data_IF_758838217923
#
_entry.id   IF_758838217923
#
_cell.length_a   1.000
_cell.length_b   1.000
_cell.length_c   1.000
_cell.angle_alpha   90.00
_cell.angle_beta   90.00
_cell.angle_gamma   90.00
#
_symmetry.space_group_name_H-M   'P 1'
#
loop_
_entity.id
_entity.type
_entity.pdbx_description
1 polymer ?
#
# COMPACT_ATOMS: atom_id res chain seq x y z
N UNK A 1 -42.82 13.13 -32.91
CA UNK A 1 -41.40 13.04 -33.24
C UNK A 1 -40.31 13.08 -32.66
N UNK A 2 -40.15 11.79 -32.14
CA UNK A 2 -39.48 10.96 -30.83
C UNK A 2 -38.40 10.47 -31.38
N UNK A 3 -37.52 10.52 -31.84
CA UNK A 3 -36.11 9.56 -32.12
C UNK A 3 -35.55 9.07 -30.85
N UNK A 4 -35.42 7.57 -30.73
CA UNK A 4 -35.10 6.89 -29.99
C UNK A 4 -33.97 6.66 -30.36
N UNK A 5 -32.48 7.16 -30.23
CA UNK A 5 -31.42 5.98 -30.56
C UNK A 5 -30.76 5.00 -29.82
N UNK A 6 -31.64 3.91 -30.21
CA UNK A 6 -30.83 2.49 -29.73
C UNK A 6 -29.23 2.60 -30.16
N UNK A 7 -28.43 2.17 -29.27
CA UNK A 7 -26.91 1.87 -29.59
C UNK A 7 -26.95 0.63 -28.58
N UNK A 8 -26.83 -0.65 -29.46
CA UNK A 8 -26.64 -2.55 -28.75
C UNK A 8 -25.16 -1.88 -28.52
N UNK A 9 -24.73 -2.21 -27.27
CA UNK A 9 -22.97 -3.01 -27.28
C UNK A 9 -23.20 -4.09 -26.20
N UNK A 10 -23.83 -4.79 -26.86
CA UNK A 10 -24.01 -6.67 -26.14
C UNK A 10 -21.86 -7.09 -26.70
N UNK A 11 -21.58 -6.90 -25.49
CA UNK A 11 -19.83 -7.79 -24.87
C UNK A 11 -20.63 -8.09 -24.13
N UNK A 12 -21.16 -9.88 -24.80
CA UNK A 12 -21.55 -10.75 -23.46
C UNK A 12 -19.89 -11.54 -22.86
N UNK A 13 -19.60 -11.31 -22.24
CA UNK A 13 -19.00 -11.21 -20.52
C UNK A 13 -19.02 -13.02 -20.71
N UNK A 14 -18.00 -13.57 -21.94
CA UNK A 14 -17.87 -15.13 -22.22
C UNK A 14 -16.59 -15.51 -21.12
N UNK A 15 -16.66 -15.16 -20.04
CA UNK A 15 -15.47 -15.45 -18.92
C UNK A 15 -15.53 -17.25 -19.45
N UNK A 16 -14.55 -17.45 -20.16
CA UNK A 16 -13.86 -18.69 -20.50
C UNK A 16 -13.57 -19.11 -18.91
N UNK A 17 -13.98 -19.90 -18.27
CA UNK A 17 -13.56 -20.53 -16.96
C UNK A 17 -12.98 -21.41 -16.66
N UNK A 18 -12.33 -21.75 -17.66
CA UNK A 18 -11.00 -22.93 -17.39
C UNK A 18 -10.44 -22.61 -16.22
N UNK A 19 -11.04 -22.33 -14.70
CA UNK A 19 -10.12 -22.52 -13.55
C UNK A 19 -8.92 -23.39 -13.69
N UNK A 20 -7.60 -22.84 -12.97
CA UNK A 20 -7.36 -24.13 -12.84
C UNK A 20 -6.89 -24.99 -11.61
N UNK A 21 -8.39 -24.37 -11.00
CA UNK A 21 -8.98 -25.40 -9.52
C UNK A 21 -9.47 -26.70 -10.07
N UNK A 22 -9.53 -26.76 -11.88
CA UNK A 22 -9.83 -28.03 -12.38
C UNK A 22 -9.01 -28.65 -13.27
N UNK A 23 -7.34 -28.19 -12.47
CA UNK A 23 -6.05 -28.88 -13.09
C UNK A 23 -6.50 -29.99 -12.78
N UNK A 24 -5.79 -31.11 -13.55
CA UNK A 24 -5.95 -32.85 -12.87
C UNK A 24 -5.22 -32.84 -11.65
N UNK A 25 -5.88 -33.63 -10.58
CA UNK A 25 -4.91 -33.84 -9.37
C UNK A 25 -3.55 -33.99 -9.78
N UNK A 26 -2.77 -34.69 -10.98
CA UNK A 26 -1.77 -34.77 -10.96
C UNK A 26 -0.66 -33.46 -11.25
N UNK A 27 -1.39 -32.91 -11.80
CA UNK A 27 -0.34 -31.20 -12.36
C UNK A 27 -0.98 -30.61 -10.81
N UNK A 28 -1.41 -31.18 -10.41
CA UNK A 28 -2.09 -29.67 -8.65
C UNK A 28 -0.33 -30.31 -7.78
N UNK A 29 -0.28 -31.88 -8.09
CA UNK A 29 0.23 -32.46 -7.41
C UNK A 29 1.93 -32.22 -7.61
N UNK A 30 2.12 -32.41 -8.93
CA UNK A 30 3.45 -31.69 -9.47
C UNK A 30 3.96 -30.32 -9.23
N UNK A 31 3.11 -29.55 -9.06
CA UNK A 31 3.28 -28.32 -8.56
C UNK A 31 3.64 -28.11 -6.94
N UNK A 32 2.95 -28.34 -6.13
CA UNK A 32 3.48 -28.90 -5.10
C UNK A 32 4.47 -28.99 -4.72
N UNK A 33 4.63 -30.40 -5.08
CA UNK A 33 6.37 -30.92 -5.05
C UNK A 33 7.33 -30.27 -5.91
N UNK A 34 6.96 -29.15 -6.68
CA UNK A 34 8.18 -28.50 -7.49
C UNK A 34 8.49 -27.44 -6.07
N UNK A 35 7.53 -27.04 -5.73
CA UNK A 35 7.33 -26.00 -4.40
C UNK A 35 8.38 -26.45 -2.88
N UNK A 36 7.86 -27.29 -2.62
CA UNK A 36 8.50 -28.08 -1.65
C UNK A 36 9.76 -28.52 -1.59
N UNK A 37 10.20 -28.84 -3.09
CA UNK A 37 11.44 -28.81 -3.17
C UNK A 37 12.36 -27.74 -3.20
N UNK A 38 11.92 -26.73 -3.81
CA UNK A 38 12.34 -24.99 -3.42
C UNK A 38 12.51 -24.60 -1.99
N UNK A 39 11.42 -25.13 -1.02
CA UNK A 39 11.56 -24.77 0.29
C UNK A 39 12.38 -25.60 1.13
N UNK A 40 12.46 -27.04 0.32
CA UNK A 40 13.50 -27.82 1.53
C UNK A 40 14.90 -27.83 1.06
N UNK A 41 15.15 -27.33 -0.12
CA UNK A 41 16.62 -27.14 -0.94
C UNK A 41 17.61 -25.97 0.38
N UNK A 42 16.86 -25.14 0.78
CA UNK A 42 17.54 -23.77 1.58
C UNK A 42 17.96 -24.54 3.21
N UNK A 43 17.08 -25.42 3.94
CA UNK A 43 17.08 -26.04 4.56
C UNK A 43 18.07 -27.70 5.34
N UNK A 44 18.94 -27.30 3.83
CA UNK A 44 19.44 -28.88 4.06
C UNK A 44 21.43 -28.40 4.65
N UNK A 45 21.48 -27.34 5.54
CA UNK A 45 22.12 -28.04 6.75
C UNK A 45 21.37 -27.67 8.34
N UNK A 46 21.24 -28.97 8.74
CA UNK A 46 20.90 -28.77 9.74
C UNK A 46 21.60 -28.06 10.94
N UNK A 47 21.14 -27.73 12.51
CA UNK A 47 21.53 -26.98 13.78
C UNK A 47 23.42 -27.60 13.64
N UNK A 48 22.93 -28.91 13.83
CA UNK A 48 24.59 -30.00 14.22
C UNK A 48 25.83 -29.66 12.54
N UNK A 49 25.00 -29.17 11.63
CA UNK A 49 26.19 -28.99 10.31
C UNK A 49 26.62 -27.57 10.30
N UNK A 50 26.52 -26.56 11.64
CA UNK A 50 26.80 -25.07 11.62
C UNK A 50 28.04 -25.40 12.48
N UNK A 51 29.35 -25.26 11.75
CA UNK A 51 30.75 -24.89 11.36
C UNK A 51 30.89 -23.41 12.30
N UNK A 52 31.59 -23.28 13.02
CA UNK A 52 31.70 -22.17 14.04
C UNK A 52 31.96 -21.27 13.00
N UNK A 53 32.14 -21.27 11.58
CA UNK A 53 32.10 -20.09 10.93
C UNK A 53 30.72 -20.01 9.55
N UNK A 54 29.72 -20.67 9.70
CA UNK A 54 28.63 -20.54 8.98
C UNK A 54 27.60 -20.15 9.76
N UNK A 55 27.39 -18.35 9.34
CA UNK A 55 26.48 -17.84 10.12
C UNK A 55 24.96 -18.40 9.49
N UNK A 56 23.86 -18.81 10.82
CA UNK A 56 22.63 -19.10 10.61
C UNK A 56 21.81 -18.93 11.21
N UNK A 57 20.62 -18.28 11.17
CA UNK A 57 19.91 -16.99 11.87
C UNK A 57 18.26 -17.62 11.23
N UNK A 58 17.50 -16.91 12.43
CA UNK A 58 16.30 -17.20 12.34
C UNK A 58 16.13 -15.77 11.81
N UNK A 59 14.64 -15.63 11.27
CA UNK A 59 13.98 -14.17 10.35
C UNK A 59 14.09 -12.87 11.62
N UNK A 60 14.21 -12.09 12.14
CA UNK A 60 14.69 -10.78 12.73
C UNK A 60 13.26 -10.09 12.55
N UNK A 61 12.69 -9.51 13.73
CA UNK A 61 12.10 -9.07 14.25
C UNK A 61 12.63 -7.62 14.12
N UNK A 62 12.03 -7.07 13.32
CA UNK A 62 12.42 -5.40 13.00
C UNK A 62 11.21 -4.63 13.82
N UNK A 63 11.93 -3.09 13.92
CA UNK A 63 11.10 -2.39 14.20
C UNK A 63 9.78 -2.04 13.22
N UNK A 64 8.56 -1.59 13.70
CA UNK A 64 8.03 -1.01 12.99
C UNK A 64 8.03 0.11 12.30
N UNK A 65 6.74 0.97 11.73
CA UNK A 65 6.92 2.10 11.25
C UNK A 65 6.08 2.78 12.53
N UNK A 66 7.14 3.99 12.19
CA UNK A 66 5.83 5.00 13.64
C UNK A 66 6.67 5.20 14.75
N UNK A 67 7.62 4.23 15.17
CA UNK A 67 8.46 4.32 16.35
C UNK A 67 9.43 4.76 16.69
N UNK A 68 10.45 5.39 15.89
CA UNK A 68 11.21 6.27 15.87
C UNK A 68 11.35 7.56 16.28
N UNK A 69 12.70 8.39 16.05
CA UNK A 69 12.63 9.92 16.62
C UNK A 69 12.10 10.37 15.42
N UNK A 70 11.18 11.84 15.67
CA UNK A 70 10.87 12.62 14.46
C UNK A 70 12.17 13.70 14.13
N UNK A 71 12.30 14.48 13.23
CA UNK A 71 13.65 15.41 12.89
C UNK A 71 12.66 16.50 13.65
N UNK A 72 14.15 17.25 14.66
CA UNK A 72 13.97 18.71 14.41
C UNK A 72 12.65 19.59 13.84
N UNK A 73 12.49 19.58 12.21
CA UNK A 73 11.72 19.97 11.48
C UNK A 73 10.26 19.80 11.24
N UNK A 74 10.36 18.18 11.59
CA UNK A 74 8.90 17.72 11.11
C UNK A 74 7.95 18.03 12.35
N UNK A 75 6.30 18.82 11.68
CA UNK A 75 5.78 19.51 12.19
C UNK A 75 5.90 21.20 11.99
N UNK A 76 6.81 21.67 11.33
CA UNK A 76 7.40 23.03 11.14
C UNK A 76 5.93 23.40 10.37
N UNK A 77 5.28 24.55 10.56
CA UNK A 77 3.58 25.20 9.70
C UNK A 77 4.26 25.36 8.38
N UNK A 78 3.85 24.61 7.06
CA UNK A 78 4.64 25.00 6.03
C UNK A 78 3.08 24.77 5.27
N UNK A 79 2.52 25.86 4.47
CA UNK A 79 1.69 25.91 3.65
C UNK A 79 1.65 24.96 2.50
N UNK A 80 0.64 23.94 2.42
CA UNK A 80 0.06 22.83 1.06
C UNK A 80 -0.62 23.84 0.48
N UNK A 81 -1.43 23.16 -0.71
CA UNK A 81 -2.11 23.23 -1.58
C UNK A 81 -2.61 21.98 -2.12
N UNK A 82 -3.62 22.03 -2.60
CA UNK A 82 -4.56 20.72 -3.22
C UNK A 82 -4.35 21.03 -4.80
N UNK A 83 -3.72 20.01 -5.63
CA UNK A 83 -3.11 19.82 -6.95
C UNK A 83 -4.44 20.18 -7.66
N UNK A 84 -5.97 19.91 -7.24
CA UNK A 84 -6.83 20.12 -7.89
C UNK A 84 -7.80 21.50 -8.19
N UNK A 85 -8.13 22.08 -6.98
CA UNK A 85 -8.58 22.95 -6.48
C UNK A 85 -7.57 24.55 -6.30
N UNK A 86 -6.53 24.20 -5.91
CA UNK A 86 -5.60 24.96 -5.36
C UNK A 86 -5.57 25.83 -4.03
N UNK A 87 -6.73 25.22 -3.52
CA UNK A 87 -7.52 25.75 -2.02
C UNK A 87 -5.62 25.59 -1.02
N UNK A 88 -5.04 26.44 -0.52
CA UNK A 88 -4.18 26.36 0.51
C UNK A 88 -4.53 25.39 1.60
N UNK A 89 -4.31 24.86 2.50
CA UNK A 89 -4.11 23.93 3.39
C UNK A 89 -3.18 23.89 4.28
N UNK A 90 -3.55 24.55 5.35
CA UNK A 90 -2.60 24.74 6.67
C UNK A 90 -2.35 22.73 7.16
N UNK A 91 -1.02 22.37 6.39
CA UNK A 91 -0.54 21.05 7.03
C UNK A 91 0.43 20.94 7.59
N UNK A 92 1.29 20.84 8.36
CA UNK A 92 2.34 20.28 9.29
C UNK A 92 3.46 19.83 8.38
N UNK A 93 4.77 20.40 7.85
CA UNK A 93 5.90 19.82 7.15
C UNK A 93 5.91 18.14 7.78
N UNK A 94 5.83 17.70 6.81
CA UNK A 94 6.01 16.12 7.30
C UNK A 94 7.44 15.57 6.59
N UNK A 95 8.05 15.39 7.42
CA UNK A 95 9.38 14.41 7.22
C UNK A 95 9.61 13.16 6.20
N UNK A 96 7.98 12.58 6.04
CA UNK A 96 7.94 11.38 5.37
C UNK A 96 8.83 10.23 5.23
N UNK A 97 9.36 9.85 6.97
CA UNK A 97 9.99 9.22 6.99
C UNK A 97 9.27 7.84 7.72
N UNK A 98 9.71 6.38 7.35
CA UNK A 98 9.03 5.62 7.95
C UNK A 98 9.03 4.93 9.42
N UNK A 99 10.17 5.93 10.47
CA UNK A 99 10.17 5.54 11.58
C UNK A 99 9.82 6.95 12.33
N UNK A 100 9.49 8.08 11.79
CA UNK A 100 8.89 9.50 12.64
C UNK A 100 7.29 8.81 12.78
N UNK A 101 7.02 8.75 13.92
CA UNK A 101 5.82 8.85 15.06
C UNK A 101 4.45 9.64 14.02
N UNK A 102 4.66 10.79 13.71
CA UNK A 102 3.79 11.73 13.03
C UNK A 102 3.72 11.36 11.80
N UNK A 103 5.05 11.13 10.92
CA UNK A 103 5.39 11.36 9.76
C UNK A 103 4.89 10.33 8.61
N UNK A 104 4.98 8.87 9.52
CA UNK A 104 5.05 7.39 9.05
C UNK A 104 3.74 7.68 8.26
N UNK A 105 2.25 7.86 8.70
CA UNK A 105 1.33 7.84 7.85
C UNK A 105 1.57 8.43 6.37
N UNK A 106 2.11 9.73 5.85
CA UNK A 106 2.53 10.22 4.85
C UNK A 106 3.46 9.42 4.56
N UNK A 107 4.46 9.02 4.86
CA UNK A 107 5.59 7.62 4.02
C UNK A 107 4.67 6.80 3.75
N UNK A 108 3.51 5.85 3.84
CA UNK A 108 2.59 5.14 3.71
C UNK A 108 2.06 5.26 2.21
N UNK A 109 1.64 6.97 2.46
CA UNK A 109 0.67 7.18 1.38
C UNK A 109 1.55 7.67 0.68
N UNK A 110 2.66 8.08 0.24
CA UNK A 110 3.11 8.40 -0.74
C UNK A 110 4.18 6.96 -1.23
N UNK A 111 4.57 5.92 -0.55
CA UNK A 111 5.03 4.66 -1.39
C UNK A 111 3.73 4.03 -1.93
N UNK A 112 2.80 4.42 -1.23
CA UNK A 112 1.70 3.43 -1.91
C UNK A 112 0.65 3.98 -3.47
N UNK A 113 0.66 5.76 -3.56
CA UNK A 113 0.06 6.28 -4.61
C UNK A 113 0.92 6.63 -5.64
N UNK A 114 1.96 7.98 -5.13
CA UNK A 114 2.89 8.89 -6.21
C UNK A 114 3.93 8.98 -4.96
N UNK A 115 5.52 9.26 -5.46
CA UNK A 115 6.13 9.51 -4.87
C UNK A 115 6.76 10.47 -5.37
N UNK A 116 7.12 11.93 -5.06
CA UNK A 116 7.84 12.49 -5.34
C UNK A 116 9.08 12.36 -4.29
N UNK A 117 9.89 11.51 -4.45
CA UNK A 117 11.34 11.62 -4.30
C UNK A 117 11.90 13.08 -4.49
N UNK A 118 12.32 13.47 -3.50
CA UNK A 118 13.22 14.34 -3.36
C UNK A 118 13.98 13.50 -2.47
N UNK A 119 14.93 12.78 -3.53
CA UNK A 119 15.91 11.95 -3.37
C UNK A 119 17.25 12.89 -2.61
N UNK A 120 17.15 13.12 -1.23
CA UNK A 120 18.13 13.56 -0.53
C UNK A 120 19.30 14.03 -1.60
N UNK A 121 20.59 14.65 -1.29
CA UNK A 121 21.88 14.84 -1.17
C UNK A 121 22.33 14.58 -2.64
N UNK A 122 21.67 14.80 -3.94
CA UNK A 122 22.66 14.52 -4.92
C UNK A 122 22.88 16.34 -5.31
N UNK A 123 23.93 17.10 -4.35
CA UNK A 123 24.23 18.04 -5.44
C UNK A 123 24.96 18.66 -5.99
N UNK A 124 24.73 18.14 -7.16
CA UNK A 124 24.77 17.91 -8.52
C UNK A 124 23.94 18.90 -9.32
N UNK A 125 24.46 20.36 -9.69
CA UNK A 125 23.58 21.40 -10.25
C UNK A 125 22.79 21.37 -11.52
N UNK A 126 22.93 20.15 -11.79
CA UNK A 126 21.87 19.35 -13.05
C UNK A 126 20.24 19.47 -12.51
N UNK A 127 19.69 20.51 -12.35
CA UNK A 127 18.20 20.58 -12.12
C UNK A 127 17.17 20.24 -13.69
N UNK A 128 17.37 18.80 -13.56
CA UNK A 128 16.51 17.78 -13.99
C UNK A 128 15.10 17.85 -13.44
N UNK A 129 14.35 18.14 -13.96
CA UNK A 129 13.00 18.03 -13.26
C UNK A 129 12.23 16.54 -13.27
N UNK A 130 12.60 15.97 -11.89
CA UNK A 130 12.70 14.66 -11.34
C UNK A 130 11.07 14.28 -11.81
N UNK A 131 11.02 13.95 -12.69
CA UNK A 131 9.38 13.07 -13.29
C UNK A 131 8.74 11.90 -11.64
N UNK A 132 7.66 12.65 -11.43
CA UNK A 132 7.27 11.68 -10.23
C UNK A 132 7.19 10.29 -10.58
N UNK A 133 7.64 9.49 -9.48
CA UNK A 133 7.85 7.97 -9.72
C UNK A 133 6.41 7.30 -8.72
N UNK A 134 5.96 6.51 -9.65
CA UNK A 134 4.64 5.91 -9.67
C UNK A 134 4.64 4.87 -8.37
N UNK A 135 3.79 4.92 -6.91
CA UNK A 135 3.99 4.28 -6.24
C UNK A 135 3.40 2.48 -6.31
N UNK A 136 2.57 1.97 -5.33
CA UNK A 136 2.58 0.65 -5.51
C UNK A 136 1.69 0.49 -5.98
N UNK A 137 0.49 1.03 -5.96
CA UNK A 137 -0.77 0.66 -6.65
C UNK A 137 -0.68 1.02 -8.38
N UNK A 138 -0.01 2.16 -8.40
CA UNK A 138 -0.20 2.57 -10.04
C UNK A 138 0.71 1.28 -10.89
N UNK A 139 2.00 0.85 -10.24
CA UNK A 139 2.81 -0.45 -10.72
C UNK A 139 2.13 -1.29 -10.91
N UNK A 140 0.93 -1.54 -9.78
CA UNK A 140 0.36 -3.10 -9.89
C UNK A 140 -0.77 -3.27 -11.12
N UNK A 141 -1.31 -1.90 -11.15
CA UNK A 141 -2.37 -2.00 -12.17
C UNK A 141 -1.60 -1.97 -13.81
N UNK A 142 -0.34 -1.32 -13.63
CA UNK A 142 0.30 -1.33 -15.08
C UNK A 142 1.00 -2.75 -15.34
N UNK A 143 1.34 -3.53 -14.04
CA UNK A 143 2.07 -4.91 -14.23
C UNK A 143 0.77 -5.37 -14.84
N UNK A 144 -0.29 -5.41 -14.14
CA UNK A 144 -1.60 -6.40 -14.83
C UNK A 144 -1.82 -5.80 -15.96
N UNK A 145 -1.72 -4.72 -16.56
CA UNK A 145 -2.27 -4.75 -18.04
C UNK A 145 -1.27 -5.18 -18.89
N UNK A 146 -0.30 -4.90 -18.57
CA UNK A 146 1.51 -5.51 -18.86
C UNK A 146 1.01 -6.95 -19.23
N UNK A 147 1.02 -7.88 -18.38
CA UNK A 147 0.91 -9.56 -18.39
C UNK A 147 -0.55 -9.42 -19.23
N UNK A 148 -1.50 -9.12 -18.99
CA UNK A 148 -2.44 -9.13 -20.04
C UNK A 148 -2.48 -9.66 -21.57
N UNK A 149 -1.73 -8.19 -21.30
CA UNK A 149 -1.16 -7.66 -23.37
C UNK A 149 0.17 -8.90 -23.98
N UNK A 150 0.67 -8.99 -23.04
CA UNK A 150 1.94 -9.96 -23.00
C UNK A 150 1.36 -11.85 -23.17
N UNK A 151 -0.26 -12.02 -22.97
CA UNK A 151 -1.21 -13.39 -22.87
C UNK A 151 -2.07 -13.01 -24.03
N UNK A 152 -1.90 -12.06 -24.97
CA UNK A 152 -2.78 -11.90 -25.81
C UNK A 152 -4.30 -11.67 -25.48
N UNK A 153 -4.33 -10.79 -24.18
CA UNK A 153 -5.45 -10.04 -23.80
C UNK A 153 -6.25 -11.43 -22.53
N UNK A 154 -5.27 -12.20 -21.94
CA UNK A 154 -6.14 -12.94 -20.93
C UNK A 154 -5.93 -11.98 -19.82
N UNK A 155 -7.28 -12.44 -18.72
CA UNK A 155 -7.54 -12.02 -17.44
C UNK A 155 -6.54 -11.74 -16.55
N UNK A 156 -5.58 -10.86 -16.19
CA UNK A 156 -4.70 -10.78 -15.33
C UNK A 156 -4.86 -10.21 -13.61
N UNK A 157 -5.17 -10.68 -12.83
CA UNK A 157 -6.22 -10.38 -11.46
C UNK A 157 -4.87 -9.77 -10.37
N UNK A 158 -5.25 -8.74 -9.74
CA UNK A 158 -4.87 -8.77 -8.92
C UNK A 158 -4.94 -9.65 -7.16
N UNK A 159 -3.84 -10.37 -6.80
CA UNK A 159 -4.15 -11.12 -5.59
C UNK A 159 -3.14 -10.72 -4.19
N UNK A 160 -3.72 -11.22 -3.55
CA UNK A 160 -3.27 -10.76 -2.02
C UNK A 160 -2.61 -11.99 -1.23
N UNK A 161 -1.32 -12.62 -1.15
CA UNK A 161 -0.97 -13.97 -0.91
C UNK A 161 -0.13 -14.30 -0.05
N UNK A 162 -0.41 -14.36 1.05
CA UNK A 162 0.50 -14.72 2.78
C UNK A 162 1.68 -15.84 2.79
N UNK A 163 2.67 -15.72 2.77
CA UNK A 163 3.99 -16.56 3.34
C UNK A 163 4.24 -16.62 4.63
N UNK A 164 3.74 -17.60 5.33
CA UNK A 164 3.62 -17.95 6.68
C UNK A 164 4.96 -19.28 6.62
N UNK A 165 6.59 -18.96 7.36
CA UNK A 165 6.82 -20.02 7.32
C UNK A 165 6.52 -20.57 8.51
N UNK A 166 7.22 -22.20 9.03
CA UNK A 166 6.86 -22.90 10.20
C UNK A 166 7.43 -21.75 11.28
N UNK A 167 6.97 -21.83 12.79
CA UNK A 167 7.62 -20.84 13.66
C UNK A 167 9.25 -21.60 14.24
N UNK A 168 9.70 -22.36 13.48
CA UNK A 168 11.18 -23.37 13.66
C UNK A 168 11.84 -23.14 12.48
N UNK A 169 11.71 -22.08 11.70
CA UNK A 169 12.30 -21.76 10.50
C UNK A 169 13.68 -20.98 11.02
N UNK A 170 14.23 -21.83 10.59
CA UNK A 170 15.88 -21.57 10.40
C UNK A 170 16.80 -21.75 9.14
N UNK A 171 17.33 -21.04 8.60
CA UNK A 171 18.14 -21.00 7.47
C UNK A 171 19.94 -20.92 7.94
N UNK A 172 20.72 -21.85 7.28
CA UNK A 172 22.12 -21.41 7.23
C UNK A 172 22.32 -20.12 6.17
N UNK A 173 22.06 -19.35 6.34
CA UNK A 173 22.47 -18.04 5.57
C UNK A 173 22.59 -16.62 6.31
N UNK A 174 23.70 -16.20 5.45
CA UNK A 174 24.38 -15.04 6.28
C UNK A 174 23.28 -14.05 6.43
N UNK A 175 22.17 -13.78 5.79
CA UNK A 175 20.80 -12.83 5.61
C UNK A 175 19.92 -13.75 5.39
N UNK A 176 18.73 -14.70 6.92
CA UNK A 176 18.14 -15.57 6.65
C UNK A 176 16.41 -15.12 6.17
N UNK A 177 16.77 -13.13 5.89
CA UNK A 177 15.52 -13.00 5.36
C UNK A 177 15.42 -12.52 3.98
N UNK A 178 16.68 -12.20 3.76
CA UNK A 178 17.14 -12.18 2.32
C UNK A 178 16.89 -13.43 1.50
N UNK A 179 17.26 -14.58 1.74
CA UNK A 179 17.13 -15.78 1.34
C UNK A 179 15.89 -16.46 0.96
N UNK A 180 14.86 -16.17 2.35
CA UNK A 180 13.83 -16.03 1.87
C UNK A 180 12.87 -15.32 1.37
N UNK A 181 12.95 -14.05 1.18
CA UNK A 181 12.57 -13.31 0.06
C UNK A 181 12.86 -13.73 -1.51
N UNK A 182 14.27 -14.38 -1.67
CA UNK A 182 14.29 -15.02 -2.82
C UNK A 182 13.72 -16.13 -2.59
N UNK A 183 13.56 -17.06 -1.63
CA UNK A 183 12.71 -17.99 -1.82
C UNK A 183 11.15 -17.97 -2.49
N UNK A 184 10.25 -16.92 -1.52
CA UNK A 184 9.48 -16.51 -2.29
C UNK A 184 9.16 -15.94 -3.95
N UNK A 185 10.21 -15.14 -3.86
CA UNK A 185 10.22 -14.85 -5.21
C UNK A 185 10.26 -15.79 -6.42
N UNK A 186 11.45 -17.11 -6.44
CA UNK A 186 11.01 -17.92 -7.41
C UNK A 186 9.66 -18.71 -6.98
N UNK A 187 9.31 -18.80 -5.93
CA UNK A 187 8.28 -19.14 -5.97
C UNK A 187 7.18 -18.32 -6.72
N UNK A 188 6.62 -17.00 -6.74
CA UNK A 188 5.95 -16.33 -7.26
C UNK A 188 6.17 -16.11 -8.72
N UNK A 189 7.55 -15.51 -9.27
CA UNK A 189 7.92 -15.42 -10.81
C UNK A 189 8.05 -17.13 -11.48
N UNK A 190 8.27 -18.32 -10.96
CA UNK A 190 8.78 -19.40 -11.19
C UNK A 190 7.35 -20.71 -11.10
N UNK A 191 6.62 -20.50 -10.48
CA UNK A 191 5.49 -21.36 -9.80
C UNK A 191 4.28 -20.45 -10.30
N UNK A 192 3.80 -19.28 -9.72
CA UNK A 192 2.75 -18.47 -9.47
C UNK A 192 2.19 -17.59 -10.69
N UNK A 193 3.39 -17.36 -11.69
CA UNK A 193 3.70 -16.52 -12.86
C UNK A 193 2.91 -15.16 -12.56
N UNK A 194 3.87 -14.49 -11.17
CA UNK A 194 2.88 -13.47 -10.33
C UNK A 194 4.34 -12.30 -10.51
N UNK A 195 3.68 -11.00 -10.80
CA UNK A 195 4.99 -10.06 -10.93
C UNK A 195 4.15 -8.77 -10.02
N UNK A 196 4.90 -8.24 -9.13
CA UNK A 196 4.70 -7.23 -7.66
C UNK A 196 5.35 -6.86 -6.70
N UNK A 197 4.82 -6.86 -5.67
CA UNK A 197 5.89 -6.83 -4.27
C UNK A 197 5.42 -7.52 -3.08
N UNK A 198 6.50 -7.93 -2.53
CA UNK A 198 6.31 -8.56 -1.16
C UNK A 198 7.19 -7.45 0.17
N UNK A 199 6.09 -7.79 1.22
CA UNK A 199 6.15 -6.84 2.22
C UNK A 199 6.38 -8.27 3.63
N UNK A 200 7.79 -7.95 4.44
CA UNK A 200 8.06 -8.52 4.81
C UNK A 200 7.65 -8.00 6.53
N UNK A 201 6.47 -8.72 7.27
CA UNK A 201 6.24 -8.40 8.74
C UNK A 201 6.49 -9.40 9.16
N UNK A 202 7.37 -8.33 10.33
CA UNK A 202 8.11 -9.16 11.90
C UNK A 202 7.50 -9.77 13.22
N UNK A 203 6.16 -9.22 13.22
CA UNK A 203 5.46 -9.04 14.18
C UNK A 203 3.73 -9.56 13.80
N UNK A 204 2.80 -9.85 15.17
CA UNK A 204 1.68 -10.26 14.99
C UNK A 204 1.06 -10.34 16.26
N UNK A 205 0.08 -10.41 16.16
CA UNK A 205 -0.77 -10.14 17.74
C UNK A 205 -0.72 -11.30 17.97
N UNK A 206 -1.17 -11.80 19.33
CA UNK A 206 -1.14 -12.66 20.14
C UNK A 206 -1.68 -14.04 19.77
N UNK A 207 -2.99 -13.65 19.88
CA UNK A 207 -4.00 -14.90 19.66
C UNK A 207 -3.88 -15.79 17.88
N UNK A 208 -4.33 -17.30 18.38
CA UNK A 208 -4.21 -18.12 17.35
C UNK A 208 -4.63 -18.14 15.68
N UNK A 209 -3.58 -17.75 15.05
CA UNK A 209 -3.52 -17.78 13.84
C UNK A 209 -4.15 -16.92 13.01
N UNK A 210 -5.99 -16.04 13.83
CA UNK A 210 -6.64 -14.92 13.20
C UNK A 210 -4.84 -13.78 12.26
N UNK A 211 -5.43 -13.59 11.46
CA UNK A 211 -4.79 -12.59 10.81
C UNK A 211 -5.03 -11.18 11.91
N UNK A 212 -4.62 -10.29 12.12
CA UNK A 212 -4.58 -9.22 12.66
C UNK A 212 -5.27 -8.36 11.29
N UNK A 213 -6.17 -8.59 10.77
CA UNK A 213 -6.84 -7.77 10.27
C UNK A 213 -7.98 -6.74 10.53
N UNK A 214 -7.31 -5.88 10.48
CA UNK A 214 -8.24 -4.03 11.28
C UNK A 214 -7.25 -4.50 12.52
N UNK A 215 -6.79 -4.91 13.00
CA UNK A 215 -6.24 -4.00 14.33
C UNK A 215 -4.97 -2.88 14.58
N UNK A 216 -4.07 -3.50 13.30
CA UNK A 216 -3.09 -2.59 12.81
C UNK A 216 -3.46 -1.31 12.92
N UNK A 217 -4.14 -0.66 12.38
CA UNK A 217 -4.92 1.13 12.70
C UNK A 217 -4.75 1.34 14.40
N UNK A 218 -5.52 0.13 15.19
CA UNK A 218 -5.56 0.65 16.56
C UNK A 218 -4.18 0.45 17.36
N UNK A 219 -3.05 0.10 16.76
CA UNK A 219 -1.70 -0.28 17.09
C UNK A 219 -0.84 0.96 16.63
N UNK A 220 -1.08 1.24 15.81
CA UNK A 220 0.00 2.14 14.67
C UNK A 220 -0.70 3.53 14.85
N UNK A 221 -0.05 4.42 14.69
CA UNK A 221 -0.11 6.51 14.81
C UNK A 221 -1.39 6.44 15.58
N UNK A 222 -1.76 5.92 16.27
CA UNK A 222 -2.69 6.42 17.57
C UNK A 222 -1.66 6.86 18.62
N UNK A 223 -0.60 7.72 18.25
CA UNK A 223 0.39 7.78 19.59
C UNK A 223 1.00 7.04 20.54
N UNK A 224 0.84 5.87 20.68
CA UNK A 224 1.04 4.96 21.86
C UNK A 224 2.22 4.51 21.41
N UNK A 225 3.15 4.13 22.62
CA UNK A 225 4.87 4.03 22.70
C UNK A 225 4.90 2.48 22.30
N UNK A 226 6.30 2.40 22.01
CA UNK A 226 6.37 1.18 21.13
C UNK A 226 6.97 -0.05 22.44
N UNK A 227 7.70 0.52 23.69
CA UNK A 227 8.12 -0.20 24.02
C UNK A 227 7.23 -0.76 25.87
N UNK A 228 6.69 -0.30 25.87
CA UNK A 228 5.87 0.05 27.28
C UNK A 228 4.19 -0.59 26.87
N UNK A 229 4.06 -0.50 25.46
CA UNK A 229 2.12 -0.40 24.91
C UNK A 229 2.17 -1.93 23.69
N UNK A 230 2.44 -1.22 22.69
CA UNK A 230 1.97 -1.83 21.36
C UNK A 230 3.40 -3.36 21.29
N UNK A 231 4.73 -3.24 21.95
CA UNK A 231 5.15 -4.22 21.89
C UNK A 231 4.84 -5.59 22.81
N UNK A 232 4.11 -4.81 23.69
CA UNK A 232 3.51 -6.43 24.81
C UNK A 232 1.97 -6.69 23.86
N UNK A 233 1.49 -6.29 22.92
CA UNK A 233 0.64 -7.06 22.41
C UNK A 233 1.06 -7.99 21.24
N UNK A 234 2.36 -8.08 20.96
CA UNK A 234 3.28 -8.45 19.47
C UNK A 234 3.27 -10.03 20.16
N UNK A 235 3.55 -10.57 19.20
CA UNK A 235 4.50 -11.53 19.29
C UNK A 235 5.15 -11.96 17.72
N UNK A 236 6.94 -12.23 18.07
CA UNK A 236 7.69 -12.44 17.12
C UNK A 236 7.01 -13.94 16.15
N UNK A 237 6.48 -12.80 15.47
CA UNK A 237 5.82 -14.35 14.27
C UNK A 237 5.92 -13.54 12.64
N UNK A 238 7.19 -13.85 11.92
CA UNK A 238 7.45 -13.76 10.57
C UNK A 238 6.64 -13.99 9.53
N UNK A 239 6.23 -13.58 8.95
CA UNK A 239 5.31 -13.32 7.55
C UNK A 239 5.61 -12.60 6.49
N UNK A 240 5.23 -12.79 5.28
CA UNK A 240 5.42 -12.07 4.23
C UNK A 240 3.59 -12.01 3.12
N UNK A 241 3.28 -10.58 3.05
CA UNK A 241 2.46 -10.34 2.36
C UNK A 241 2.61 -9.87 1.03
N UNK A 242 2.79 -11.03 -0.33
CA UNK A 242 2.87 -10.54 -1.28
C UNK A 242 1.27 -9.78 -1.91
N UNK A 243 1.72 -8.52 -2.79
CA UNK A 243 0.46 -7.95 -3.55
C UNK A 243 1.04 -8.22 -4.73
N UNK A 244 0.47 -9.20 -6.01
CA UNK A 244 0.97 -9.22 -7.59
C UNK A 244 -0.32 -9.54 -8.27
N UNK A 245 0.13 -8.94 -9.64
CA UNK A 245 -0.96 -9.74 -10.80
C UNK A 245 0.00 -11.00 -10.95
N UNK A 246 -1.17 -11.39 -11.23
CA UNK A 246 -1.13 -12.71 -11.71
C UNK A 246 -2.26 -12.75 -12.28
N UNK A 247 -2.48 -14.09 -13.30
CA UNK A 247 -3.69 -15.00 -14.13
C UNK A 247 -4.28 -16.26 -12.99
N UNK A 248 -3.73 -16.38 -12.02
CA UNK A 248 -3.76 -17.49 -11.20
C UNK A 248 -2.73 -17.63 -10.47
N UNK A 249 -3.32 -17.59 -8.93
CA UNK A 249 -2.93 -18.06 -7.79
C UNK A 249 -3.41 -19.92 -7.28
N UNK A 250 -2.94 -20.66 -7.01
CA UNK A 250 -2.88 -21.92 -6.75
C UNK A 250 -3.67 -21.71 -5.14
N UNK A 251 -4.57 -22.70 -5.13
CA UNK A 251 -5.48 -22.45 -4.07
C UNK A 251 -5.60 -24.08 -3.32
N UNK A 252 -6.66 -24.48 -2.48
CA UNK A 252 -7.00 -25.30 -1.33
C UNK A 252 -6.65 -26.47 -2.50
N UNK A 253 -5.44 -27.14 -1.70
CA UNK A 253 -4.64 -28.71 -2.73
C UNK A 253 -3.58 -28.90 -2.92
N UNK A 254 -2.96 -27.61 -3.63
CA UNK A 254 -1.72 -27.48 -3.35
C UNK A 254 -1.24 -26.84 -2.24
N UNK A 255 -1.56 -25.51 -1.94
CA UNK A 255 -1.11 -24.66 -0.70
C UNK A 255 -1.21 -26.25 0.97
N UNK A 256 -1.81 -26.58 1.03
CA UNK A 256 -2.53 -27.58 2.00
C UNK A 256 -1.38 -28.54 2.33
N UNK A 257 -1.13 -29.29 0.77
CA UNK A 257 0.19 -30.04 0.86
C UNK A 257 1.68 -29.53 1.29
N UNK A 258 1.93 -28.23 0.42
CA UNK A 258 2.69 -27.68 1.22
C UNK A 258 2.90 -27.59 2.21
N UNK A 259 1.35 -27.12 3.54
CA UNK A 259 1.81 -27.03 4.52
C UNK A 259 1.86 -28.48 5.56
N UNK A 260 1.21 -29.34 4.64
CA UNK A 260 1.35 -30.57 5.52
C UNK A 260 2.99 -31.20 5.15
N UNK A 261 3.75 -31.38 4.37
CA UNK A 261 5.27 -31.66 3.88
C UNK A 261 5.61 -30.88 4.92
N UNK A 262 5.58 -29.54 4.53
CA UNK A 262 6.68 -28.38 5.23
C UNK A 262 6.36 -27.49 6.57
N UNK A 263 4.98 -27.50 6.61
CA UNK A 263 4.96 -26.16 8.03
C UNK A 263 4.44 -24.99 7.22
N UNK A 264 4.97 -24.80 5.75
CA UNK A 264 4.53 -23.43 5.64
C UNK A 264 2.98 -23.04 5.02
N UNK A 265 2.87 -21.96 5.60
CA UNK A 265 1.35 -21.73 5.01
C UNK A 265 1.52 -20.75 4.16
N UNK A 266 0.60 -21.10 2.98
CA UNK A 266 0.76 -20.34 1.98
C UNK A 266 -0.87 -19.60 1.78
N UNK A 267 -1.38 -18.93 1.56
CA UNK A 267 -2.56 -18.28 2.19
C UNK A 267 -2.93 -17.17 0.82
N UNK A 268 -3.86 -17.72 0.09
CA UNK A 268 -4.74 -16.19 -0.69
C UNK A 268 -5.69 -15.84 -0.12
N UNK A 269 -5.75 -14.29 0.27
CA UNK A 269 -6.73 -14.19 1.28
C UNK A 269 -7.75 -13.52 0.12
N UNK A 270 -8.83 -14.26 0.21
CA UNK A 270 -10.03 -13.88 -0.62
C UNK A 270 -11.03 -13.10 0.28
N UNK A 271 -12.43 -12.69 -0.56
CA UNK A 271 -13.32 -12.43 0.11
C UNK A 271 -14.40 -13.71 0.20
N UNK A 272 -14.94 -14.27 0.75
CA UNK A 272 -15.49 -15.70 0.94
C UNK A 272 -16.55 -15.97 0.10
N UNK A 273 -17.32 -14.38 -0.25
CA UNK A 273 -18.68 -14.58 -1.18
C UNK A 273 -18.16 -14.60 -2.66
N UNK A 274 -17.46 -13.27 -2.70
CA UNK A 274 -17.01 -13.68 -4.32
C UNK A 274 -15.81 -14.07 -4.94
N UNK A 275 -15.21 -15.15 -3.99
CA UNK A 275 -14.20 -15.29 -4.01
C UNK A 275 -12.98 -14.83 -4.83
N UNK A 276 -13.27 -13.47 -4.95
CA UNK A 276 -12.05 -12.25 -5.37
C UNK A 276 -10.93 -12.04 -4.28
N UNK A 277 -9.76 -12.27 -4.97
CA UNK A 277 -8.49 -11.93 -3.85
C UNK A 277 -8.56 -9.91 -3.49
N UNK A 278 -8.24 -9.20 -4.72
CA UNK A 278 -8.69 -8.03 -4.71
C UNK A 278 -9.54 -7.22 -5.65
N UNK A 279 -10.66 -6.54 -5.60
CA UNK A 279 -11.83 -6.45 -6.35
C UNK A 279 -11.42 -4.50 -6.61
N UNK A 280 -11.14 -4.40 -7.71
CA UNK A 280 -10.85 -3.20 -8.17
C UNK A 280 -9.47 -2.07 -7.29
N UNK A 281 -9.70 -0.83 -7.55
CA UNK A 281 -8.08 -0.20 -7.11
C UNK A 281 -8.41 0.36 -5.53
N UNK A 282 -9.66 0.63 -5.35
CA UNK A 282 -9.41 0.84 -3.91
C UNK A 282 -9.42 -0.57 -2.96
N UNK A 283 -9.60 -1.55 -3.30
CA UNK A 283 -9.34 -2.91 -2.85
C UNK A 283 -7.67 -2.56 -2.84
N UNK A 284 -7.09 -2.76 -3.65
CA UNK A 284 -5.69 -2.75 -4.06
C UNK A 284 -5.18 -1.97 -3.53
N UNK A 285 -5.71 -0.56 -3.35
CA UNK A 285 -5.32 0.20 -2.42
C UNK A 285 -4.67 0.17 -0.65
N UNK A 286 -6.26 -0.47 -0.59
CA UNK A 286 -6.10 -0.78 1.43
C UNK A 286 -5.10 -1.96 1.29
N UNK A 287 -5.25 -2.92 0.31
CA UNK A 287 -4.27 -4.04 0.59
C UNK A 287 -3.06 -3.13 1.05
N UNK A 288 -2.44 -3.03 -0.31
CA UNK A 288 -1.03 -1.79 -0.55
C UNK A 288 -0.88 -1.30 1.25
N UNK A 289 -1.67 0.12 1.26
CA UNK A 289 -1.53 1.28 2.23
C UNK A 289 -1.73 -0.18 3.98
N UNK A 290 -2.51 -1.14 3.83
CA UNK A 290 -2.88 -2.02 5.14
C UNK A 290 -1.05 -2.73 5.21
N UNK A 291 -0.51 -3.35 3.99
CA UNK A 291 0.91 -4.15 4.43
C UNK A 291 2.02 -2.94 4.84
N UNK A 292 1.48 -1.42 3.74
CA UNK A 292 2.97 -1.15 4.47
C UNK A 292 2.71 -0.53 6.19
N UNK A 293 1.49 -0.21 6.74
CA UNK A 293 1.68 0.28 7.68
C UNK A 293 2.64 -0.39 8.61
N UNK A 294 2.54 -1.46 8.53
CA UNK A 294 3.71 -2.65 9.43
C UNK A 294 4.56 -3.39 8.94
N UNK A 295 5.16 -2.88 7.55
CA UNK A 295 6.04 -3.63 7.04
C UNK A 295 7.30 -3.14 8.09
N UNK A 296 8.15 -3.89 8.26
CA UNK A 296 9.06 -3.86 9.22
C UNK A 296 10.78 -3.47 8.62
N UNK A 297 10.91 -2.46 9.33
CA UNK A 297 12.35 -1.20 9.47
C UNK A 297 13.26 -1.61 9.78
N UNK A 298 14.35 -1.98 8.69
CA UNK A 298 15.86 -2.14 9.45
C UNK A 298 16.39 -0.67 9.51
N UNK A 299 16.25 -0.30 10.51
CA UNK A 299 17.36 1.03 10.99
C UNK A 299 18.71 0.45 11.18
N UNK A 300 19.46 1.68 10.61
CA UNK A 300 20.90 1.64 10.14
C UNK A 300 21.63 2.79 10.19
N UNK A 301 22.88 3.10 10.57
CA UNK A 301 23.93 4.03 10.41
C UNK A 301 23.37 5.01 9.11
N UNK A 302 22.96 4.57 8.13
CA UNK A 302 22.76 4.98 6.26
C UNK A 302 21.69 4.84 6.58
N UNK A 303 20.52 4.85 7.88
CA UNK A 303 19.03 5.22 7.04
C UNK A 303 18.43 4.11 7.64
N UNK A 304 16.56 4.12 7.07
CA UNK A 304 15.75 3.23 7.34
C UNK A 304 15.25 2.34 6.50
N UNK A 305 15.20 1.02 6.18
CA UNK A 305 15.04 -0.05 5.20
C UNK A 305 13.97 -0.59 5.34
N UNK A 306 12.32 -0.24 4.93
CA UNK A 306 11.69 -1.09 4.34
C UNK A 306 12.17 -2.59 3.76
N UNK A 307 11.67 -3.38 4.82
CA UNK A 307 11.63 -4.79 3.78
C UNK A 307 10.72 -5.07 3.24
N UNK A 308 10.77 -4.83 2.05
CA UNK A 308 9.92 -5.24 0.85
C UNK A 308 11.26 -5.31 -0.46
N UNK A 309 10.63 -6.22 -1.12
CA UNK A 309 10.85 -6.39 -2.73
C UNK A 309 10.54 -6.77 -3.43
N UNK A 310 10.35 -6.06 -4.99
CA UNK A 310 10.06 -6.21 -6.12
C UNK A 310 10.78 -7.40 -6.62
N UNK A 311 9.43 -8.15 -7.30
CA UNK A 311 9.24 -9.30 -8.37
C UNK A 311 8.46 -9.30 -9.64
N UNK A 312 9.11 -10.04 -10.68
CA UNK A 312 8.39 -10.18 -12.01
C UNK A 312 9.18 -8.79 -12.45
N UNK A 313 9.20 -8.95 -13.97
CA UNK A 313 9.64 -7.96 -15.01
C UNK A 313 8.96 -6.66 -15.04
N UNK A 314 7.78 -7.40 -15.30
CA UNK A 314 6.12 -6.35 -15.56
C UNK A 314 5.78 -5.85 -14.25
N UNK A 315 6.57 -5.64 -13.48
CA UNK A 315 6.25 -4.95 -11.94
C UNK A 315 7.54 -3.87 -12.20
N UNK A 316 8.97 -4.48 -12.44
CA UNK A 316 9.76 -4.09 -12.22
C UNK A 316 9.72 -2.56 -13.42
N UNK A 317 9.83 -3.55 -14.55
CA UNK A 317 10.18 -1.85 -15.79
C UNK A 317 9.13 -1.94 -15.90
N UNK A 318 7.75 -1.27 -15.80
CA UNK A 318 6.69 -0.73 -16.06
C UNK A 318 6.36 0.63 -15.82
N UNK A 319 5.98 0.84 -17.23
CA UNK A 319 5.86 2.23 -17.24
C UNK A 319 4.63 3.30 -16.56
N UNK A 320 3.94 3.88 -15.81
CA UNK A 320 2.99 4.08 -15.33
C UNK A 320 2.17 5.43 -16.07
N UNK A 321 1.20 5.38 -16.91
CA UNK A 321 0.51 6.48 -17.46
C UNK A 321 0.30 7.14 -16.06
N UNK A 322 0.48 8.91 -16.73
CA UNK A 322 0.04 9.99 -15.51
C UNK A 322 -1.47 9.31 -15.01
N UNK A 323 -2.70 8.94 -16.40
CA UNK A 323 -4.23 8.68 -15.39
C UNK A 323 -4.11 7.62 -14.79
N UNK A 324 -3.14 6.44 -14.79
CA UNK A 324 -3.54 5.57 -14.23
C UNK A 324 -2.26 5.68 -12.56
N UNK A 325 -1.42 6.81 -12.38
CA UNK A 325 -0.93 7.85 -11.35
C UNK A 325 -1.83 8.01 -10.83
N UNK A 326 -2.33 9.13 -11.17
CA UNK A 326 -3.63 9.63 -10.77
C UNK A 326 -4.62 9.15 -9.86
N UNK A 327 -5.44 8.19 -10.62
CA UNK A 327 -6.27 7.28 -10.20
C UNK A 327 -5.68 6.32 -8.87
N UNK A 328 -4.28 5.77 -9.00
CA UNK A 328 -4.10 5.02 -7.41
C UNK A 328 -3.45 5.90 -6.90
N UNK A 329 -3.16 7.14 -6.75
CA UNK A 329 -3.07 8.36 -5.57
C UNK A 329 -4.46 8.51 -4.77
N UNK A 330 -5.32 9.10 -6.18
CA UNK A 330 -6.78 9.28 -5.38
C UNK A 330 -6.99 8.18 -4.43
N UNK A 331 -7.62 6.69 -5.15
CA UNK A 331 -7.52 5.58 -4.43
C UNK A 331 -7.05 5.70 -3.04
N UNK A 332 -5.73 5.51 -3.17
CA UNK A 332 -4.83 5.49 -1.91
C UNK A 332 -5.26 6.63 -0.93
N UNK A 333 -5.86 7.63 -1.45
CA UNK A 333 -5.80 8.76 -0.44
C UNK A 333 -7.45 8.87 0.61
N UNK A 334 -8.40 8.02 -0.30
CA UNK A 334 -9.70 7.52 -0.33
C UNK A 334 -9.53 6.57 1.00
N UNK A 335 -8.67 5.40 0.54
CA UNK A 335 -8.64 4.21 1.63
C UNK A 335 -8.12 4.02 2.81
N UNK A 336 -7.13 5.32 2.60
CA UNK A 336 -5.81 5.30 3.96
C UNK A 336 -6.44 5.77 4.98
N UNK A 337 -7.33 6.74 5.66
CA UNK A 337 -7.99 7.47 6.72
C UNK A 337 -7.94 5.92 7.57
N UNK A 338 -9.18 4.97 6.88
CA UNK A 338 -9.69 4.04 7.41
C UNK A 338 -9.05 2.88 7.26
N UNK A 339 -8.05 2.97 7.06
CA UNK A 339 -7.09 1.74 6.65
C UNK A 339 -5.80 1.78 7.68
N UNK A 340 -5.58 3.08 7.66
CA UNK A 340 -4.19 3.16 8.64
C UNK A 340 -4.80 4.13 9.92
N UNK A 341 -5.84 4.17 10.35
CA UNK A 341 -6.61 4.74 11.55
C UNK A 341 -6.40 6.43 11.57
N UNK A 342 -6.16 7.51 10.45
CA UNK A 342 -5.96 8.69 10.61
C UNK A 342 -6.92 9.49 9.96
N UNK A 343 -7.29 10.63 10.62
CA UNK A 343 -8.27 11.80 10.11
C UNK A 343 -8.01 12.22 8.81
N UNK A 344 -8.95 12.10 7.99
CA UNK A 344 -9.36 12.14 6.62
C UNK A 344 -8.81 13.30 6.25
N UNK A 345 -9.49 14.92 7.07
CA UNK A 345 -8.33 15.87 6.82
C UNK A 345 -6.97 16.23 6.66
N UNK A 346 -6.21 15.34 7.52
CA UNK A 346 -4.87 15.30 7.54
C UNK A 346 -4.02 15.24 6.19
N UNK A 347 -5.38 14.96 4.66
CA UNK A 347 -4.25 13.55 3.87
C UNK A 347 -4.97 14.37 2.98
N UNK A 348 -6.31 14.91 2.87
CA UNK A 348 -7.67 15.20 2.06
C UNK A 348 -7.62 16.76 1.67
N UNK A 349 -7.80 17.34 0.86
CA UNK A 349 -8.83 18.41 0.40
C UNK A 349 -10.69 18.96 0.59
N UNK A 350 -10.67 19.27 1.80
CA UNK A 350 -12.41 19.83 2.11
C UNK A 350 -12.65 20.92 0.97
N UNK A 351 -13.93 20.75 0.71
CA UNK A 351 -14.65 21.92 0.53
C UNK A 351 -16.08 21.87 1.59
N UNK A 352 -16.26 23.22 1.65
CA UNK A 352 -17.75 23.62 2.19
C UNK A 352 -18.26 23.25 1.40
N UNK A 353 -19.55 22.81 1.55
CA UNK A 353 -20.84 22.60 0.91
C UNK A 353 -21.58 23.76 1.07
N UNK A 354 -21.80 25.01 0.11
CA UNK A 354 -22.67 25.99 0.26
C UNK A 354 -24.03 25.43 0.67
N UNK A 355 -24.53 26.26 1.58
CA UNK A 355 -25.49 25.83 2.72
C UNK A 355 -26.79 25.82 1.76
N UNK A 356 -27.31 26.17 0.54
CA UNK A 356 -27.90 26.10 -0.58
C UNK A 356 -27.52 24.86 -1.40
N UNK A 357 -26.42 24.09 -1.67
CA UNK A 357 -26.60 22.66 -1.90
C UNK A 357 -26.14 21.62 -1.14
N UNK A 358 -26.66 21.70 -0.11
CA UNK A 358 -27.25 21.16 1.25
C UNK A 358 -28.50 20.14 0.74
N UNK A 359 -28.95 19.65 0.03
CA UNK A 359 -30.00 18.58 -0.16
C UNK A 359 -30.24 17.63 1.06
N UNK A 360 -30.97 18.39 1.81
CA UNK A 360 -31.76 17.54 3.02
C UNK A 360 -32.22 15.64 2.44
N UNK A 361 -31.57 15.26 1.26
CA UNK A 361 -31.76 13.99 0.63
C UNK A 361 -31.33 13.16 0.82
N UNK A 362 -31.25 12.47 1.85
CA UNK A 362 -31.23 10.86 1.80
C UNK A 362 -29.68 10.52 1.78
N UNK A 363 -28.59 10.35 2.59
CA UNK A 363 -27.81 9.58 3.20
C UNK A 363 -28.44 8.00 3.61
N UNK A 364 -28.27 7.18 2.33
CA UNK A 364 -28.51 5.61 2.28
C UNK A 364 -27.33 5.32 2.92
N UNK A 365 -27.13 5.36 3.93
CA UNK A 365 -26.89 4.06 5.08
C UNK A 365 -27.10 2.71 4.11
N UNK A 366 -26.18 2.71 3.63
CA UNK A 366 -25.96 1.12 2.66
C UNK A 366 -24.54 0.32 2.81
N UNK A 367 -23.79 0.35 3.99
CA UNK A 367 -22.61 -0.30 3.90
C UNK A 367 -22.55 -0.92 5.14
N UNK A 368 -23.55 -2.56 4.81
CA UNK A 368 -23.61 -3.64 6.18
C UNK A 368 -22.57 -3.55 6.79
N UNK A 369 -22.42 -3.32 8.15
CA UNK A 369 -21.80 -3.68 9.09
C UNK A 369 -22.81 -4.62 10.19
N UNK A 370 -22.39 -6.05 9.78
CA UNK A 370 -22.72 -6.39 10.99
C UNK A 370 -22.48 -6.32 12.18
N UNK A 371 -23.22 -6.78 13.22
CA UNK A 371 -23.23 -7.30 14.85
C UNK A 371 -22.85 -6.08 16.09
N UNK A 372 -23.91 -5.63 16.78
CA UNK A 372 -24.31 -5.58 17.86
C UNK A 372 -23.98 -4.24 18.44
N UNK A 373 -24.10 -3.64 18.63
CA UNK A 373 -24.11 -2.18 19.48
C UNK A 373 -25.31 -1.16 20.01
N UNK A 374 -25.33 -1.30 21.05
CA UNK A 374 -26.79 -0.67 21.84
C UNK A 374 -26.95 0.69 21.17
N UNK A 375 -27.87 1.02 20.41
CA UNK A 375 -27.94 2.63 19.79
C UNK A 375 -28.07 3.72 20.85
N UNK A 376 -27.17 4.73 21.04
CA UNK A 376 -26.97 5.44 21.73
C UNK A 376 -27.51 6.93 21.00
N UNK A 377 -29.16 7.80 20.76
CA UNK A 377 -29.48 8.05 20.39
C UNK A 377 -28.59 9.73 20.19
N UNK A 378 -27.00 9.75 19.31
CA UNK A 378 -27.02 10.89 19.38
C UNK A 378 -28.21 12.19 18.52
N UNK A 379 -28.08 13.11 19.11
CA UNK A 379 -28.75 14.39 18.16
C UNK A 379 -27.74 14.89 17.66
N UNK A 380 -27.83 15.05 16.18
CA UNK A 380 -27.07 15.14 15.19
C UNK A 380 -26.72 17.00 15.42
N UNK A 381 -26.20 17.80 15.47
CA UNK A 381 -25.15 19.04 15.87
C UNK A 381 -25.83 19.55 14.75
N UNK A 382 -26.69 20.59 14.77
CA UNK A 382 -27.74 21.28 13.81
C UNK A 382 -26.61 22.62 13.03
N UNK A 383 -25.09 22.53 13.72
CA UNK A 383 -23.99 23.62 13.32
C UNK A 383 -23.06 22.17 12.31
N UNK A 384 -23.33 21.33 12.28
CA UNK A 384 -22.60 20.37 11.20
C UNK A 384 -22.56 20.89 9.76
N UNK A 385 -21.48 21.63 9.43
CA UNK A 385 -21.15 22.26 8.04
C UNK A 385 -21.04 20.80 6.91
N UNK A 386 -21.56 20.57 6.06
CA UNK A 386 -21.79 19.24 5.31
C UNK A 386 -20.29 19.69 4.09
N UNK A 387 -19.00 18.82 4.47
CA UNK A 387 -17.99 19.12 3.78
C UNK A 387 -17.86 17.93 2.53
N UNK A 388 -17.43 18.47 1.95
CA UNK A 388 -17.65 17.25 -0.03
C UNK A 388 -15.57 17.47 0.01
N UNK A 389 -15.03 16.47 0.05
CA UNK A 389 -14.15 15.79 -0.31
C UNK A 389 -13.60 16.23 -2.12
N UNK A 390 -12.80 17.08 -2.05
CA UNK A 390 -12.04 17.64 -3.10
C UNK A 390 -11.33 16.66 -3.99
N UNK A 391 -11.23 15.33 -3.08
CA UNK A 391 -10.03 14.46 -4.05
C UNK A 391 -8.72 14.84 -4.83
N UNK A 392 -8.50 15.99 -4.64
CA UNK A 392 -7.01 16.65 -5.46
C UNK A 392 -6.12 16.14 -4.30
N UNK A 393 -4.88 15.83 -4.72
CA UNK A 393 -3.60 15.67 -3.37
C UNK A 393 -3.61 16.97 -2.89
N UNK A 394 -2.54 16.61 -1.52
CA UNK A 394 -2.53 17.68 -1.04
C UNK A 394 -0.85 17.64 -1.55
N UNK A 395 -0.43 19.30 -1.95
CA UNK A 395 1.03 19.15 -1.73
C UNK A 395 1.86 20.13 -1.03
N UNK A 396 3.02 20.04 -1.12
CA UNK A 396 4.17 21.27 -0.40
C UNK A 396 3.62 22.63 -1.30
N UNK A 397 3.89 23.86 -0.59
CA UNK A 397 3.96 24.81 -1.43
C UNK A 397 4.74 25.08 -2.12
N UNK A 398 6.18 24.66 -1.74
CA UNK A 398 7.03 24.81 -2.60
C UNK A 398 6.83 24.24 -4.20
N UNK A 399 5.76 23.28 -4.77
CA UNK A 399 6.04 23.08 -5.94
C UNK A 399 4.88 23.70 -6.42
N UNK A 400 3.96 24.86 -5.74
CA UNK A 400 2.81 26.07 -6.20
C UNK A 400 3.79 26.28 -7.72
N UNK A 401 5.10 26.67 -8.11
CA UNK A 401 4.96 27.14 -9.22
C UNK A 401 4.82 26.81 -10.39
N UNK A 402 5.01 25.37 -10.46
CA UNK A 402 4.92 24.42 -11.46
C UNK A 402 3.03 24.51 -12.08
N UNK A 403 2.56 24.89 -10.55
CA UNK A 403 0.62 24.88 -11.09
C UNK A 403 0.73 26.05 -11.47
N UNK A 404 1.02 27.20 -10.91
CA UNK A 404 0.85 28.35 -11.28
C UNK A 404 1.25 29.38 -12.57
N UNK A 405 2.51 28.25 -13.46
CA UNK A 405 3.10 28.50 -14.36
C UNK A 405 1.90 27.86 -15.50
N UNK A 406 0.97 26.40 -15.37
CA UNK A 406 0.50 25.76 -15.90
C UNK A 406 -1.07 26.68 -16.03
N UNK A 407 -1.07 27.17 -17.69
CA UNK A 407 -2.39 28.00 -17.75
C UNK A 407 -3.67 27.07 -17.65
N UNK A 408 -3.69 25.57 -18.17
CA UNK A 408 -4.47 24.89 -18.30
C UNK A 408 -5.24 23.99 -16.95
N UNK A 409 -4.11 24.33 -15.83
CA UNK A 409 -4.41 24.28 -14.73
C UNK A 409 -5.31 25.04 -13.86
N UNK A 410 -4.41 26.01 -14.44
CA UNK A 410 -4.99 27.38 -13.81
C UNK A 410 -6.66 27.95 -14.25
N UNK A 411 -6.88 27.49 -15.26
CA UNK A 411 -8.09 27.66 -16.05
C UNK A 411 -9.32 26.72 -15.33
N UNK A 412 -8.57 25.63 -14.84
CA UNK A 412 -9.93 24.46 -13.66
C UNK A 412 -9.87 24.80 -12.30
N UNK A 413 -8.65 25.02 -11.78
CA UNK A 413 -8.78 25.64 -10.32
C UNK A 413 -9.31 26.54 -9.97
N UNK A 414 -10.45 26.23 -8.73
CA UNK A 414 -11.07 27.31 -8.43
C UNK A 414 -10.67 28.34 -7.74
N UNK A 415 -9.73 27.93 -6.54
CA UNK A 415 -8.88 28.72 -5.93
C UNK A 415 -7.67 28.66 -6.62
N UNK A 416 -6.85 29.26 -7.41
CA UNK A 416 -5.86 29.14 -7.81
C UNK A 416 -4.75 30.83 -7.45
N UNK A 417 -6.02 31.77 -7.36
CA UNK A 417 -5.65 32.79 -6.61
C UNK A 417 -5.15 32.85 -5.20
N UNK A 418 -6.09 31.99 -4.39
CA UNK A 418 -5.80 31.91 -3.44
C UNK A 418 -4.33 31.09 -2.59
N UNK A 419 -4.14 30.26 -3.60
CA UNK A 419 -2.73 29.83 -4.05
C UNK A 419 -1.58 30.64 -4.43
N UNK A 420 -1.79 31.61 -5.40
CA UNK A 420 -0.97 32.83 -5.59
C UNK A 420 -0.67 33.24 -4.52
N UNK A 421 -1.35 34.02 -3.92
CA UNK A 421 -0.89 34.70 -2.45
C UNK A 421 -0.47 34.46 -1.72
N UNK A 422 -0.71 32.85 -1.32
CA UNK A 422 -0.02 32.23 -0.32
C UNK A 422 1.18 31.95 -0.59
N UNK A 423 1.32 31.35 -1.83
CA UNK A 423 2.71 31.11 -2.41
C UNK A 423 3.83 32.73 -2.56
N UNK A 424 2.98 34.05 -2.70
CA UNK A 424 3.43 35.27 -2.51
C UNK A 424 4.18 35.12 -0.85
N UNK A 425 3.11 35.02 -0.11
CA UNK A 425 3.38 35.35 1.20
C UNK A 425 4.30 34.64 2.12
N UNK A 426 4.57 33.25 1.74
CA UNK A 426 5.73 32.50 1.62
C UNK A 426 6.62 32.41 1.46
N UNK A 427 7.05 33.32 0.26
CA UNK A 427 8.47 34.17 -0.37
C UNK A 427 8.75 34.90 0.22
N UNK A 428 7.81 35.79 0.91
CA UNK A 428 8.36 36.41 1.05
C UNK A 428 8.61 36.98 2.49
N UNK A 429 8.13 35.58 3.58
CA UNK A 429 8.92 35.23 4.67
C UNK A 429 9.52 34.41 4.92
N UNK A 430 10.99 34.05 3.15
CA UNK A 430 11.52 34.22 3.39
C UNK A 430 11.64 32.23 2.70
N UNK A 431 11.16 32.14 2.09
CA UNK A 431 10.57 30.97 1.33
C UNK A 431 11.05 29.55 1.70
N UNK A 432 11.11 28.95 2.81
CA UNK A 432 11.72 28.20 3.98
C UNK A 432 13.29 27.86 3.83
N UNK A 433 13.90 28.87 3.61
CA UNK A 433 15.48 28.77 3.39
C UNK A 433 15.90 28.74 5.15
N UNK A 434 15.71 27.47 5.91
CA UNK A 434 16.87 27.11 6.31
C UNK A 434 16.96 25.66 6.15
N UNK A 435 17.98 26.12 5.02
CA UNK A 435 19.39 24.98 4.18
C UNK A 435 20.21 25.13 5.52
N UNK A 436 19.53 23.90 6.65
CA UNK A 436 20.29 23.88 7.29
C UNK A 436 21.11 22.52 7.11
#
# INVERSE_FOLDING_TARGET
>A
MSDDVHTQSGLGDVYDTTSPDAAPDAEKRRLAERIIERIEKPRAGGKENLGPDTPGGRLPSYSLPGFGDAYDDCREDMPHFCDDCGKPIPVPRTCARSTCPECAPAWVLKRAGTSYENSGGSTTDDEELKEPKPGHVGKLLAAAKMMSANRGGESVKHHHVVFSPPRDWFLQAQDPLDKTFKLIGDILTNHFDAAGRVYYHGWSGGDDLEDDLGEWKNRLFEGRDWETDVRHELEPRPHFHAVVASPFIPGEGVTDRIHDETGWVIKRIADEKSKRSIDGIDALARVVTYCMSHTSIKETDHGNFAQMRAYGNEYKEVDVYDDDRRRADRAVREVAPHTLGIPARDIECYEEVPADECDDHDHLDELEADADGDGDDQEADPDEVEMRPCKGAVRPIDEAPDRLEDAEWRARATRWKELQTTFDDWMDDGGGYLTG
#
